data_IF_203094784134
#
_entry.id   IF_203094784134
#
_cell.length_a   1.000
_cell.length_b   1.000
_cell.length_c   1.000
_cell.angle_alpha   90.00
_cell.angle_beta   90.00
_cell.angle_gamma   90.00
#
_symmetry.space_group_name_H-M   'P 1'
#
loop_
_entity.id
_entity.type
_entity.pdbx_description
1 polymer ?
#
# COMPACT_ATOMS: atom_id res chain seq x y z
N UNK A 1 -71.15 -50.45 -16.60
CA UNK A 1 -70.92 -49.74 -15.57
C UNK A 1 -69.50 -49.79 -15.96
N UNK A 2 -69.21 -48.36 -16.48
CA UNK A 2 -67.74 -48.01 -16.49
C UNK A 2 -67.44 -47.40 -14.99
N UNK A 3 -66.38 -47.49 -14.14
CA UNK A 3 -65.59 -46.65 -13.15
C UNK A 3 -64.39 -45.96 -13.63
N UNK A 4 -64.54 -44.89 -13.52
CA UNK A 4 -63.73 -43.89 -13.66
C UNK A 4 -62.76 -43.76 -12.32
N UNK A 5 -61.50 -44.01 -12.65
CA UNK A 5 -60.97 -43.66 -11.95
C UNK A 5 -60.04 -42.67 -11.60
N UNK A 6 -59.87 -41.81 -10.72
CA UNK A 6 -59.48 -40.47 -11.10
C UNK A 6 -58.06 -40.88 -10.52
N UNK A 7 -57.10 -40.40 -11.41
CA UNK A 7 -55.27 -40.49 -10.87
C UNK A 7 -54.93 -39.25 -10.22
N UNK A 8 -54.65 -38.68 -9.38
CA UNK A 8 -54.53 -37.51 -8.74
C UNK A 8 -52.69 -37.64 -9.04
N UNK A 9 -52.13 -36.83 -9.58
CA UNK A 9 -50.66 -36.90 -9.68
C UNK A 9 -50.19 -35.77 -8.91
N UNK A 10 -49.70 -35.92 -7.69
CA UNK A 10 -48.92 -34.57 -6.63
C UNK A 10 -47.63 -34.46 -7.22
N UNK A 11 -47.56 -33.64 -7.57
CA UNK A 11 -45.86 -33.04 -8.24
C UNK A 11 -45.43 -32.44 -6.70
N UNK A 12 -44.42 -33.30 -6.05
CA UNK A 12 -43.61 -32.74 -5.16
C UNK A 12 -42.93 -31.70 -5.71
N UNK A 13 -42.60 -30.15 -6.12
CA UNK A 13 -41.44 -29.74 -6.02
C UNK A 13 -40.18 -29.67 -4.94
N UNK A 14 -39.63 -30.51 -5.63
CA UNK A 14 -38.41 -30.19 -4.71
C UNK A 14 -37.29 -28.88 -4.29
N UNK A 15 -37.59 -27.69 -4.19
CA UNK A 15 -36.78 -26.40 -4.53
C UNK A 15 -35.60 -26.79 -4.22
N UNK A 16 -34.50 -27.41 -4.55
CA UNK A 16 -33.46 -27.41 -4.38
C UNK A 16 -32.84 -25.84 -4.09
N UNK A 17 -32.33 -25.59 -2.83
CA UNK A 17 -31.89 -24.27 -2.78
C UNK A 17 -30.58 -24.79 -2.86
N UNK A 18 -29.59 -24.36 -4.36
CA UNK A 18 -28.17 -24.27 -4.43
C UNK A 18 -28.04 -22.77 -3.12
N UNK A 19 -27.34 -23.71 -2.24
CA UNK A 19 -26.50 -22.73 -1.09
C UNK A 19 -24.69 -22.80 -2.29
N UNK A 20 -24.83 -21.32 -3.01
CA UNK A 20 -23.36 -20.95 -3.42
C UNK A 20 -22.87 -20.80 -1.95
N UNK A 21 -21.83 -21.19 -2.03
CA UNK A 21 -21.05 -21.10 -0.50
C UNK A 21 -20.51 -19.61 -2.02
N UNK A 22 -20.90 -18.36 -0.65
CA UNK A 22 -20.11 -17.28 -0.91
C UNK A 22 -18.64 -17.22 -0.66
N UNK A 23 -18.36 -17.51 -1.72
CA UNK A 23 -16.50 -17.41 -1.56
C UNK A 23 -16.31 -16.40 -2.05
N UNK A 24 -15.87 -15.16 -1.04
CA UNK A 24 -15.40 -13.66 -1.49
C UNK A 24 -13.95 -13.59 -2.18
N UNK A 25 -14.51 -13.17 -3.41
CA UNK A 25 -13.58 -13.02 -4.69
C UNK A 25 -12.91 -12.09 -4.14
N UNK A 26 -11.33 -12.41 -4.16
CA UNK A 26 -9.81 -11.59 -4.49
C UNK A 26 -10.26 -10.71 -5.07
N UNK A 27 -10.51 -9.85 -4.98
CA UNK A 27 -10.37 -8.35 -6.01
C UNK A 27 -8.76 -7.98 -5.99
N UNK A 28 -8.58 -7.95 -7.83
CA UNK A 28 -7.62 -7.29 -8.02
C UNK A 28 -7.07 -6.16 -8.59
N UNK A 29 -6.41 -4.96 -8.30
CA UNK A 29 -6.48 -4.08 -9.45
C UNK A 29 -4.81 -3.95 -9.76
N UNK A 30 -4.28 -3.54 -11.05
CA UNK A 30 -3.33 -3.09 -11.54
C UNK A 30 -3.19 -1.79 -12.11
N UNK A 31 -1.80 -1.31 -12.04
CA UNK A 31 -1.25 0.15 -12.28
C UNK A 31 0.16 -0.18 -12.68
N UNK A 32 0.11 0.81 -14.13
CA UNK A 32 1.53 1.24 -14.85
C UNK A 32 1.70 2.45 -14.27
N UNK A 33 3.02 2.92 -14.40
CA UNK A 33 3.34 4.03 -13.98
C UNK A 33 4.66 4.01 -14.74
N UNK A 34 5.11 5.23 -15.68
CA UNK A 34 6.16 5.36 -16.18
C UNK A 34 6.89 7.04 -15.66
N UNK A 35 7.80 6.83 -15.13
CA UNK A 35 8.57 7.75 -14.15
C UNK A 35 9.50 8.28 -15.25
N UNK A 36 9.69 9.64 -15.64
CA UNK A 36 10.67 10.46 -16.37
C UNK A 36 11.60 10.67 -15.85
N UNK A 37 13.21 10.36 -15.66
CA UNK A 37 14.00 10.48 -14.73
C UNK A 37 14.87 11.54 -15.12
N UNK A 38 15.41 12.72 -14.27
CA UNK A 38 16.20 13.78 -14.29
C UNK A 38 17.58 13.78 -14.46
N UNK A 39 18.17 14.47 -14.92
CA UNK A 39 20.22 14.34 -14.55
C UNK A 39 20.75 13.85 -12.91
N UNK A 40 19.93 14.03 -12.27
CA UNK A 40 20.03 13.90 -10.47
C UNK A 40 19.39 12.30 -10.20
N UNK A 41 18.30 11.80 -11.19
CA UNK A 41 18.12 10.43 -10.72
C UNK A 41 18.95 9.25 -11.00
N UNK A 42 18.66 8.34 -10.06
CA UNK A 42 19.42 7.12 -10.22
C UNK A 42 18.35 5.70 -10.61
N UNK A 43 18.71 4.85 -11.03
CA UNK A 43 17.83 3.53 -11.27
C UNK A 43 16.50 3.30 -9.74
N UNK A 44 17.63 3.73 -9.13
CA UNK A 44 17.03 3.00 -7.45
C UNK A 44 16.22 4.95 -7.08
N UNK A 45 16.60 5.62 -7.42
CA UNK A 45 15.38 6.76 -6.95
C UNK A 45 14.38 7.03 -7.78
N UNK A 46 14.75 6.68 -9.13
CA UNK A 46 13.22 6.21 -10.02
C UNK A 46 12.29 5.38 -10.00
N UNK A 47 12.85 4.37 -9.24
CA UNK A 47 12.32 2.85 -8.65
C UNK A 47 11.28 3.49 -7.41
N UNK A 48 11.85 3.96 -6.46
CA UNK A 48 11.22 4.32 -5.33
C UNK A 48 9.74 5.54 -5.75
N UNK A 49 10.40 6.18 -6.58
CA UNK A 49 9.35 7.28 -7.04
C UNK A 49 8.31 6.73 -7.99
N UNK A 50 7.97 5.98 -8.53
CA UNK A 50 7.66 5.13 -9.40
C UNK A 50 6.97 4.17 -8.73
N UNK A 51 7.60 3.46 -7.65
CA UNK A 51 6.97 2.64 -6.26
C UNK A 51 5.69 3.09 -5.31
N UNK A 52 5.98 4.55 -5.46
CA UNK A 52 5.66 5.18 -4.01
C UNK A 52 3.86 6.00 -5.14
N UNK A 53 4.49 6.00 -6.37
CA UNK A 53 3.33 6.40 -7.26
C UNK A 53 2.03 5.60 -7.35
N UNK A 54 2.70 4.10 -7.98
CA UNK A 54 1.62 3.39 -8.10
C UNK A 54 1.13 2.73 -7.10
N UNK A 55 1.95 2.75 -5.80
CA UNK A 55 1.10 2.41 -4.72
C UNK A 55 -0.07 2.80 -4.45
N UNK A 56 -0.09 4.41 -4.30
CA UNK A 56 -0.66 5.40 -3.84
C UNK A 56 -2.22 5.42 -4.75
N UNK A 57 -1.62 4.90 -6.06
CA UNK A 57 -3.41 4.64 -6.99
C UNK A 57 -3.76 3.77 -7.13
N UNK A 58 -2.77 2.41 -6.38
CA UNK A 58 -3.74 1.19 -6.16
C UNK A 58 -4.69 0.75 -5.19
N UNK A 59 -3.91 1.89 -3.72
CA UNK A 59 -4.31 1.80 -2.62
C UNK A 59 -5.79 2.52 -2.59
N UNK A 60 -5.37 3.50 -3.12
CA UNK A 60 -6.53 4.75 -3.34
C UNK A 60 -7.81 4.08 -4.19
N UNK A 61 -7.45 3.37 -5.51
CA UNK A 61 -8.34 2.54 -5.89
C UNK A 61 -9.18 1.12 -5.32
N UNK A 62 -7.96 0.69 -4.51
CA UNK A 62 -8.93 -0.77 -3.21
C UNK A 62 -9.87 0.35 -2.20
N UNK A 63 -9.28 1.44 -1.64
CA UNK A 63 -10.14 1.55 -0.72
C UNK A 63 -11.59 2.47 -1.46
N UNK A 64 -11.58 2.96 -2.43
CA UNK A 64 -12.84 3.12 -3.06
C UNK A 64 -13.25 2.14 -3.29
N UNK A 65 -12.86 1.19 -3.98
CA UNK A 65 -13.92 -0.23 -4.18
C UNK A 65 -14.49 -0.64 -3.20
N UNK A 66 -13.45 -0.64 -1.17
CA UNK A 66 -14.23 -1.03 -0.21
C UNK A 66 -15.14 0.02 0.07
N UNK A 67 -15.08 1.00 -0.26
CA UNK A 67 -16.52 1.88 0.37
C UNK A 67 -17.52 1.58 -0.54
N UNK A 68 -17.37 1.35 -1.67
CA UNK A 68 -18.49 1.24 -2.91
C UNK A 68 -19.26 0.12 -2.21
N UNK A 69 -18.68 -1.40 -2.47
CA UNK A 69 -18.49 -2.57 -2.62
C UNK A 69 -18.28 -3.53 -1.30
N UNK A 70 -18.47 -2.62 0.29
CA UNK A 70 -18.58 -3.46 1.41
C UNK A 70 -18.63 -2.85 2.28
N UNK A 71 -19.50 -3.04 3.80
CA UNK A 71 -19.48 -2.78 4.97
C UNK A 71 -18.32 -1.90 5.53
N UNK A 72 -17.44 -1.48 4.85
CA UNK A 72 -16.37 -0.81 5.00
C UNK A 72 -16.61 1.19 5.25
N UNK A 73 -18.16 0.87 4.50
CA UNK A 73 -18.60 2.45 4.46
C UNK A 73 -18.94 2.90 5.91
N UNK A 74 -19.91 1.97 6.30
CA UNK A 74 -20.32 2.32 7.77
C UNK A 74 -19.43 2.43 8.90
N UNK A 75 -18.31 2.02 9.05
CA UNK A 75 -17.05 2.83 9.68
C UNK A 75 -16.90 3.78 9.64
N UNK A 76 -17.78 4.42 8.87
CA UNK A 76 -17.20 6.33 8.50
C UNK A 76 -15.73 6.71 8.38
N UNK A 77 -14.80 5.79 7.95
CA UNK A 77 -13.23 6.34 7.23
C UNK A 77 -13.06 7.24 6.61
N UNK A 78 -12.73 8.06 6.44
CA UNK A 78 -12.48 9.08 5.33
C UNK A 78 -11.69 8.08 4.31
N UNK A 79 -11.19 8.76 3.10
CA UNK A 79 -10.92 8.09 1.80
C UNK A 79 -8.89 8.07 2.50
N UNK A 80 -8.68 8.94 2.92
CA UNK A 80 -7.50 9.11 3.29
C UNK A 80 -7.18 8.06 4.49
N UNK A 81 -7.61 7.98 5.62
CA UNK A 81 -7.69 7.01 6.46
C UNK A 81 -7.61 5.33 5.99
N UNK A 82 -8.60 5.46 5.19
CA UNK A 82 -8.65 4.21 4.33
C UNK A 82 -7.58 3.87 4.03
N UNK A 83 -6.99 4.60 2.97
CA UNK A 83 -6.04 4.63 1.63
C UNK A 83 -4.34 4.30 3.08
N UNK A 84 -4.45 5.06 4.57
CA UNK A 84 -3.33 4.01 5.48
C UNK A 84 -3.40 3.13 6.04
N UNK A 85 -5.00 2.71 6.05
CA UNK A 85 -5.24 1.69 6.94
C UNK A 85 -5.17 0.52 5.90
N UNK A 86 -5.35 0.69 4.45
CA UNK A 86 -4.91 -0.55 3.57
C UNK A 86 -3.29 -0.56 3.21
N UNK A 87 -3.30 0.22 3.23
CA UNK A 87 -1.35 -0.02 3.38
C UNK A 87 -0.91 -1.23 4.21
N UNK A 88 -1.35 -0.91 5.81
CA UNK A 88 -1.25 -1.84 6.34
C UNK A 88 -1.69 -3.34 6.48
N UNK A 89 -2.43 -3.56 5.57
CA UNK A 89 -2.92 -4.60 5.56
C UNK A 89 -2.81 -5.14 4.20
N UNK A 90 -2.80 -4.73 3.09
CA UNK A 90 -2.49 -4.80 2.32
C UNK A 90 -1.14 -4.58 1.05
N UNK A 91 -0.14 -4.84 0.56
CA UNK A 91 0.96 -4.59 0.08
C UNK A 91 0.73 -4.52 -1.32
N UNK A 92 1.47 -3.22 -2.02
CA UNK A 92 1.98 -3.55 -3.79
C UNK A 92 2.70 -4.76 -4.21
N UNK A 93 2.41 -5.41 -4.86
CA UNK A 93 3.00 -6.46 -5.64
C UNK A 93 3.58 -5.79 -7.24
N UNK A 94 4.97 -5.84 -6.95
CA UNK A 94 5.40 -5.13 -8.79
C UNK A 94 5.39 -6.63 -9.29
N UNK A 95 4.68 -6.45 -10.71
CA UNK A 95 4.90 -7.52 -11.56
C UNK A 95 5.57 -7.52 -12.10
N UNK A 96 6.26 -5.95 -13.38
CA UNK A 96 7.13 -6.11 -14.16
C UNK A 96 7.86 -4.68 -13.84
N UNK A 97 9.01 -4.07 -14.15
CA UNK A 97 9.61 -3.36 -14.14
C UNK A 97 10.77 -3.25 -15.13
N UNK A 98 11.04 -1.86 -15.73
CA UNK A 98 11.84 -1.33 -16.82
C UNK A 98 12.83 -0.16 -16.87
N UNK A 99 13.96 -0.07 -16.61
CA UNK A 99 14.66 1.02 -17.12
C UNK A 99 15.66 1.20 -18.42
N UNK A 100 15.55 1.95 -18.66
CA UNK A 100 16.66 2.53 -19.90
C UNK A 100 17.38 3.50 -19.37
N UNK A 101 17.44 3.63 -18.64
CA UNK A 101 18.44 5.00 -18.27
C UNK A 101 17.67 6.69 -18.19
N UNK A 102 16.60 6.63 -18.93
CA UNK A 102 15.96 7.71 -19.02
C UNK A 102 14.32 7.87 -18.61
N UNK A 103 14.13 6.65 -18.32
CA UNK A 103 12.33 6.59 -18.08
C UNK A 103 12.66 5.00 -17.39
N UNK A 104 11.78 5.15 -16.03
CA UNK A 104 11.51 4.01 -15.33
C UNK A 104 10.30 3.61 -15.38
N UNK A 105 9.93 2.69 -16.03
CA UNK A 105 8.40 2.04 -16.17
C UNK A 105 8.12 0.97 -15.54
N UNK A 106 6.94 0.93 -14.40
CA UNK A 106 6.46 -0.20 -13.24
C UNK A 106 4.95 -0.37 -13.07
N UNK A 107 5.03 -1.76 -13.52
CA UNK A 107 3.95 -2.25 -13.23
C UNK A 107 3.50 -2.67 -11.98
N UNK A 108 2.67 -2.56 -11.08
CA UNK A 108 2.46 -3.03 -10.33
C UNK A 108 0.50 -3.55 -9.85
N UNK A 109 0.48 -4.09 -8.99
CA UNK A 109 -0.77 -5.06 -8.46
C UNK A 109 -1.00 -4.87 -6.78
N UNK A 110 -2.30 -4.68 -6.61
CA UNK A 110 -2.84 -5.22 -5.06
C UNK A 110 -4.28 -6.10 -5.41
N UNK A 111 -3.59 -7.07 -4.28
CA UNK A 111 -4.92 -7.59 -4.40
C UNK A 111 -5.07 -7.77 -2.90
N UNK A 112 -6.69 -8.21 -2.65
CA UNK A 112 -7.40 -7.88 -1.19
C UNK A 112 -8.36 -8.79 -1.36
N UNK A 113 -8.70 -9.75 -0.52
CA UNK A 113 -10.12 -10.39 -0.04
C UNK A 113 -11.01 -9.33 0.37
N UNK A 114 -11.80 -9.09 0.13
CA UNK A 114 -13.11 -7.65 0.97
C UNK A 114 -13.01 -7.98 2.14
N UNK A 115 -13.40 -9.36 2.85
CA UNK A 115 -13.86 -9.88 3.61
C UNK A 115 -12.76 -9.81 5.08
N UNK A 116 -11.67 -10.16 4.72
CA UNK A 116 -10.49 -10.40 4.84
C UNK A 116 -9.58 -8.45 5.73
N UNK A 117 -9.62 -8.04 4.77
CA UNK A 117 -10.20 -6.55 4.86
C UNK A 117 -10.50 -5.91 5.68
N UNK A 118 -11.86 -6.41 5.92
CA UNK A 118 -13.18 -5.38 6.88
C UNK A 118 -13.03 -6.08 8.65
N UNK A 119 -12.49 -7.85 8.49
CA UNK A 119 -11.94 -7.70 9.76
C UNK A 119 -10.71 -7.47 10.55
N UNK A 120 -9.53 -7.81 9.33
CA UNK A 120 -8.68 -6.71 9.64
C UNK A 120 -9.06 -5.39 10.26
N UNK A 121 -9.59 -4.41 9.38
CA UNK A 121 -9.85 -3.19 9.90
C UNK A 121 -10.71 -3.05 10.92
N UNK A 122 -11.24 -3.90 11.50
CA UNK A 122 -12.06 -3.93 13.16
C UNK A 122 -11.18 -4.24 13.88
N UNK A 123 -9.90 -4.76 13.83
CA UNK A 123 -9.01 -5.05 14.49
C UNK A 123 -8.22 -4.01 15.15
N UNK A 124 -8.22 -3.43 13.99
CA UNK A 124 -7.34 -2.24 14.03
C UNK A 124 -7.54 -0.58 14.11
N UNK A 125 -9.10 -0.49 14.25
CA UNK A 125 -9.75 -0.25 15.05
C UNK A 125 -9.96 0.07 16.73
N UNK A 126 -9.83 -0.81 17.04
CA UNK A 126 -9.69 -1.34 18.62
C UNK A 126 -8.18 -0.94 19.12
N UNK A 127 -7.20 -1.00 18.14
CA UNK A 127 -5.61 -0.47 18.50
C UNK A 127 -5.35 0.88 18.14
N UNK A 128 -5.79 1.77 18.77
CA UNK A 128 -5.48 3.27 18.36
C UNK A 128 -4.53 3.82 18.19
N UNK A 129 -3.41 3.29 19.13
CA UNK A 129 -2.30 3.73 18.64
C UNK A 129 -1.41 3.18 17.21
N UNK A 130 -1.58 1.64 16.85
CA UNK A 130 -1.41 1.43 15.72
C UNK A 130 -2.32 2.21 14.47
N UNK A 131 -3.28 2.45 14.69
CA UNK A 131 -4.37 3.95 13.89
C UNK A 131 -3.41 4.97 13.55
N UNK A 132 -2.66 5.50 14.39
CA UNK A 132 -2.33 6.71 14.73
C UNK A 132 -0.99 6.54 13.53
N UNK A 133 -0.29 5.96 14.07
CA UNK A 133 0.92 5.06 13.45
C UNK A 133 1.65 5.10 12.20
N UNK A 134 0.09 4.41 11.80
CA UNK A 134 -0.18 4.42 9.79
C UNK A 134 -0.85 5.56 9.39
N UNK A 135 -1.42 6.51 10.40
CA UNK A 135 -1.75 8.12 9.95
C UNK A 135 -0.87 9.07 9.97
N UNK A 136 0.18 8.70 10.68
CA UNK A 136 1.60 9.39 11.04
C UNK A 136 2.33 9.04 9.83
N UNK A 137 2.70 7.72 9.50
CA UNK A 137 3.20 7.09 8.72
C UNK A 137 2.91 7.84 7.02
N UNK A 138 1.66 7.81 6.78
CA UNK A 138 1.31 8.31 5.64
C UNK A 138 1.35 9.55 5.14
N UNK A 139 1.23 10.49 6.11
CA UNK A 139 1.15 11.84 6.75
C UNK A 139 2.88 12.45 6.24
N UNK A 140 3.67 11.45 6.75
CA UNK A 140 5.67 11.56 6.80
C UNK A 140 5.52 11.34 5.06
N UNK A 141 5.08 10.36 4.71
CA UNK A 141 5.27 9.86 3.29
C UNK A 141 4.60 10.88 2.19
N UNK A 142 3.47 11.72 2.60
CA UNK A 142 3.19 12.78 1.73
C UNK A 142 3.91 14.32 1.93
N UNK A 143 4.06 14.56 2.72
CA UNK A 143 5.06 15.11 3.40
C UNK A 143 6.60 15.56 1.92
N UNK A 144 6.91 14.01 2.28
CA UNK A 144 8.46 13.79 1.80
C UNK A 144 8.24 13.81 0.22
N UNK A 145 7.17 13.46 -0.12
CA UNK A 145 6.82 13.37 -1.77
C UNK A 145 6.63 14.55 -2.43
N UNK A 146 5.83 15.68 -1.63
CA UNK A 146 5.70 17.15 -1.98
C UNK A 146 6.89 17.48 -2.05
N UNK A 147 7.58 17.73 -1.00
CA UNK A 147 9.13 18.09 -0.68
C UNK A 147 10.02 17.62 -1.69
N UNK A 148 9.95 16.07 -2.05
CA UNK A 148 10.71 16.21 -3.11
C UNK A 148 10.24 16.40 -4.49
N UNK A 149 9.20 16.45 -4.81
CA UNK A 149 8.40 16.96 -6.37
C UNK A 149 9.02 18.92 -6.18
N UNK A 150 9.03 19.16 -5.37
CA UNK A 150 9.27 20.61 -4.84
C UNK A 150 10.80 20.68 -5.33
N UNK A 151 11.43 20.34 -4.90
CA UNK A 151 13.04 19.71 -4.78
C UNK A 151 13.34 20.00 -6.69
N UNK A 152 13.35 18.39 -7.06
CA UNK A 152 12.73 18.63 -8.25
C UNK A 152 12.67 19.17 -9.06
N UNK A 153 11.61 20.19 -9.50
CA UNK A 153 11.69 21.32 -10.15
C UNK A 153 12.33 22.33 -9.52
N UNK A 154 13.22 22.67 -8.37
CA UNK A 154 14.08 23.55 -8.37
C UNK A 154 15.43 23.20 -8.73
N UNK A 155 15.33 21.91 -8.48
CA UNK A 155 17.33 21.50 -9.35
C UNK A 155 17.06 21.50 -11.05
N UNK A 156 15.34 21.16 -11.36
CA UNK A 156 15.44 21.07 -12.76
C UNK A 156 15.52 22.57 -13.46
N UNK A 157 15.27 23.97 -12.56
CA UNK A 157 15.53 25.15 -13.01
C UNK A 157 16.51 25.41 -12.68
N UNK A 158 17.29 25.25 -12.04
CA UNK A 158 19.05 25.55 -10.95
C UNK A 158 19.59 24.95 -12.17
N UNK A 159 19.08 23.84 -13.00
CA UNK A 159 20.20 23.36 -14.14
C UNK A 159 20.40 24.28 -15.68
N UNK A 160 19.03 24.95 -15.51
CA UNK A 160 18.92 26.12 -16.81
C UNK A 160 19.34 27.46 -17.04
N UNK A 161 20.13 27.56 -15.26
CA UNK A 161 20.41 29.21 -15.32
C UNK A 161 21.63 28.89 -15.61
N UNK A 162 22.64 30.32 -16.01
CA UNK A 162 23.99 30.28 -16.52
C UNK A 162 24.58 30.69 -15.46
N UNK A 163 24.25 31.54 -14.33
CA UNK A 163 24.84 32.02 -13.22
C UNK A 163 24.24 31.05 -11.93
N UNK A 164 24.52 29.90 -11.76
CA UNK A 164 23.65 28.77 -10.98
C UNK A 164 24.70 28.56 -9.73
N UNK A 165 24.12 28.77 -8.44
CA UNK A 165 24.52 28.73 -7.21
C UNK A 165 24.78 27.44 -7.04
N UNK A 166 26.05 26.69 -6.97
CA UNK A 166 26.31 25.66 -6.71
C UNK A 166 26.40 25.24 -5.57
N UNK A 167 26.25 25.99 -4.74
CA UNK A 167 26.04 25.50 -3.31
C UNK A 167 24.48 25.38 -2.53
N UNK A 168 23.42 25.98 -3.47
CA UNK A 168 22.55 25.79 -3.05
C UNK A 168 21.81 24.33 -4.16
N UNK A 169 22.14 24.28 -4.83
CA UNK A 169 21.90 23.11 -5.56
C UNK A 169 22.77 21.84 -5.28
N UNK A 170 24.09 21.86 -4.60
CA UNK A 170 24.52 21.13 -3.40
C UNK A 170 23.54 20.57 -2.37
N UNK A 171 22.94 21.63 -1.80
CA UNK A 171 22.26 21.08 -0.56
C UNK A 171 20.82 21.01 -1.23
N UNK A 172 20.31 21.45 -2.17
CA UNK A 172 18.80 21.27 -2.34
C UNK A 172 18.92 19.43 -3.07
N UNK A 173 19.87 18.81 -3.38
CA UNK A 173 20.42 17.60 -4.41
C UNK A 173 20.21 16.78 -3.22
N UNK A 174 21.16 17.00 -1.79
CA UNK A 174 21.18 16.20 -0.75
C UNK A 174 19.70 16.07 -0.16
N UNK A 175 18.96 17.42 -0.05
CA UNK A 175 18.13 16.73 0.69
C UNK A 175 17.08 15.87 0.09
N UNK A 176 16.89 16.26 -1.60
CA UNK A 176 16.23 15.26 -2.33
C UNK A 176 16.34 14.08 -2.53
N UNK A 177 17.76 13.66 -2.47
CA UNK A 177 18.69 12.29 -2.01
C UNK A 177 17.76 11.38 -0.58
N UNK A 178 17.93 12.43 0.21
CA UNK A 178 17.49 12.44 1.75
C UNK A 178 15.93 12.30 1.72
N UNK A 179 15.47 12.63 1.13
CA UNK A 179 13.48 12.40 0.91
C UNK A 179 13.24 10.79 -0.25
N UNK A 180 13.92 10.85 -1.10
CA UNK A 180 13.96 9.37 -1.68
C UNK A 180 14.61 8.87 -0.50
N UNK A 181 15.31 8.45 0.29
CA UNK A 181 15.86 7.64 1.44
C UNK A 181 14.78 7.30 2.16
N UNK A 182 14.12 8.54 2.83
CA UNK A 182 12.93 8.23 3.91
C UNK A 182 11.83 7.96 3.09
N UNK A 183 11.10 8.08 1.87
CA UNK A 183 9.87 7.58 1.19
C UNK A 183 10.86 5.75 1.61
N UNK A 184 11.26 5.14 1.01
CA UNK A 184 12.40 4.13 0.62
C UNK A 184 12.45 3.56 1.91
N UNK A 185 12.66 3.83 3.15
CA UNK A 185 12.78 3.33 5.05
C UNK A 185 11.35 3.34 5.38
N UNK A 186 10.44 4.40 4.59
CA UNK A 186 8.54 3.90 5.03
C UNK A 186 7.90 2.80 4.49
N UNK A 187 8.49 2.53 2.75
CA UNK A 187 8.42 1.56 2.16
C UNK A 187 8.89 0.00 2.75
N UNK A 188 10.15 0.64 3.61
CA UNK A 188 10.25 -0.90 3.99
C UNK A 188 9.60 -1.16 5.50
N UNK A 189 9.01 -0.07 6.24
CA UNK A 189 8.49 0.13 7.28
C UNK A 189 7.06 -0.92 6.92
N UNK A 190 5.89 -0.29 5.74
CA UNK A 190 4.89 -0.48 5.86
C UNK A 190 4.87 -2.22 5.43
N UNK A 191 6.02 -2.77 4.71
CA UNK A 191 6.08 -3.84 4.95
C UNK A 191 6.15 -4.71 5.82
N UNK A 192 7.05 -4.11 6.57
CA UNK A 192 7.02 -4.93 8.13
C UNK A 192 5.96 -4.98 8.77
N UNK A 193 5.15 -4.03 8.26
CA UNK A 193 4.00 -4.03 9.14
C UNK A 193 2.68 -4.85 8.72
N UNK A 194 2.22 -5.00 7.63
CA UNK A 194 1.66 -5.62 6.77
C UNK A 194 2.13 -7.52 6.88
N UNK A 195 3.73 -7.56 6.77
CA UNK A 195 3.58 -8.65 7.36
C UNK A 195 3.79 -9.07 8.94
N UNK A 196 3.56 -8.20 9.87
CA UNK A 196 3.10 -8.16 11.68
C UNK A 196 1.89 -8.61 11.27
N UNK A 197 0.90 -8.06 10.57
CA UNK A 197 -0.68 -8.76 10.94
C UNK A 197 -0.81 -9.74 9.96
N UNK A 198 0.17 -10.11 8.75
CA UNK A 198 -0.03 -11.34 8.17
C UNK A 198 1.02 -12.98 9.22
N UNK A 199 1.17 -12.25 10.65
CA UNK A 199 1.89 -13.25 11.15
C UNK A 199 3.44 -13.71 10.82
N UNK A 200 3.88 -13.33 9.44
CA UNK A 200 5.05 -13.37 8.89
C UNK A 200 6.35 -12.97 9.97
N UNK A 201 6.13 -13.46 10.94
CA UNK A 201 7.45 -12.59 12.20
C UNK A 201 9.09 -12.44 11.53
N UNK A 202 9.40 -13.82 11.03
CA UNK A 202 11.28 -13.75 10.40
C UNK A 202 11.41 -12.49 8.99
N UNK A 203 10.08 -12.49 8.54
CA UNK A 203 10.04 -11.45 7.42
C UNK A 203 10.28 -9.95 8.12
N UNK A 204 9.67 -9.41 8.87
CA UNK A 204 8.92 -8.41 9.64
C UNK A 204 10.55 -7.88 10.58
N UNK A 205 11.36 -8.83 10.61
CA UNK A 205 12.51 -7.83 11.70
C UNK A 205 13.59 -7.92 10.42
N UNK A 206 13.81 -8.33 9.26
CA UNK A 206 14.24 -7.65 8.08
C UNK A 206 13.98 -6.56 7.81
N UNK A 207 12.46 -6.48 7.60
CA UNK A 207 11.63 -5.15 6.92
C UNK A 207 11.76 -4.05 7.70
N UNK A 208 12.29 -4.52 8.98
CA UNK A 208 12.32 -3.37 10.13
C UNK A 208 13.91 -3.05 10.27
N UNK A 209 14.47 -3.72 10.20
CA UNK A 209 16.08 -3.50 10.18
C UNK A 209 16.57 -2.71 8.89
N UNK A 210 15.82 -2.74 7.53
CA UNK A 210 15.87 -2.16 6.22
C UNK A 210 15.56 -0.47 6.36
N UNK A 211 14.45 -0.85 7.28
CA UNK A 211 13.85 0.73 7.64
C UNK A 211 14.36 1.50 8.05
N UNK A 212 14.92 0.95 9.05
CA UNK A 212 16.25 1.16 10.50
C UNK A 212 17.23 2.07 9.96
N UNK A 213 18.10 0.69 8.81
CA UNK A 213 19.26 1.72 8.71
C UNK A 213 19.34 3.13 7.30
N UNK A 214 17.68 3.09 6.85
CA UNK A 214 17.83 3.92 5.52
C UNK A 214 17.09 5.09 6.83
N UNK A 215 16.50 5.38 7.64
CA UNK A 215 16.20 6.23 8.59
C UNK A 215 15.93 5.98 10.04
N UNK A 216 17.27 6.07 10.83
CA UNK A 216 17.26 5.77 12.60
C UNK A 216 16.87 6.06 13.64
N UNK A 217 16.16 7.30 12.84
CA UNK A 217 15.22 8.39 13.37
C UNK A 217 13.31 7.88 13.65
N UNK A 218 13.47 6.92 12.45
CA UNK A 218 11.78 5.74 12.76
C UNK A 218 11.64 5.22 14.09
N UNK A 219 10.85 6.16 14.62
CA UNK A 219 10.91 5.11 16.27
C UNK A 219 9.85 4.16 16.00
N UNK A 220 9.19 4.17 14.99
CA UNK A 220 7.63 3.09 15.04
C UNK A 220 8.73 2.08 14.32
N UNK A 221 9.59 1.80 13.43
CA UNK A 221 10.62 0.60 13.44
C UNK A 221 11.10 -0.44 14.22
N UNK A 222 11.15 0.63 15.57
CA UNK A 222 12.58 0.11 16.62
C UNK A 222 11.16 -0.80 17.24
N UNK A 223 10.28 0.17 17.46
CA UNK A 223 9.10 -0.29 18.51
C UNK A 223 8.20 -1.48 18.04
N UNK A 224 8.01 -1.42 16.66
CA UNK A 224 7.16 -2.64 15.97
C UNK A 224 8.34 -3.96 15.79
N UNK A 225 9.85 -3.73 15.48
CA UNK A 225 11.03 -4.66 15.84
C UNK A 225 10.51 -5.34 17.33
N UNK A 226 10.87 -4.35 18.45
CA UNK A 226 10.62 -5.32 19.30
C UNK A 226 9.51 -5.99 19.91
N UNK A 227 8.38 -5.87 19.10
CA UNK A 227 6.77 -6.22 19.13
C UNK A 227 7.13 -7.88 18.39
N UNK A 228 8.15 -7.66 17.46
CA UNK A 228 8.00 -9.03 16.52
C UNK A 228 9.13 -9.84 17.02
N UNK A 229 9.80 -9.52 17.89
CA UNK A 229 11.25 -10.30 19.23
C UNK A 229 10.76 -10.98 20.11
N UNK A 230 9.43 -10.06 20.46
CA UNK A 230 8.61 -10.67 21.70
C UNK A 230 7.45 -11.79 21.25
N UNK A 231 7.09 -11.61 19.62
CA UNK A 231 6.55 -12.44 19.37
C UNK A 231 7.07 -13.97 18.85
N UNK A 232 8.00 -13.96 18.16
CA UNK A 232 8.59 -14.82 18.50
C UNK A 232 9.77 -15.67 19.25
N UNK A 233 9.03 -15.11 20.52
CA UNK A 233 9.80 -15.67 21.69
C UNK A 233 11.28 -15.49 21.95
N UNK A 234 11.88 -14.56 21.96
CA UNK A 234 13.37 -14.19 22.03
C UNK A 234 13.06 -12.94 22.37
#
# INVERSE_FOLDING_TARGET
MRKNQYLILLSVTILLFYFNPVSAEVKTFEKEYTYQASDFDSKNSSRTIALETVKRLLLGELGTYLISETEVKNMQFSKDQLTSYSAGIVSAEILDEKWDGKSYWLKAKVSADPQKVEEELKKLIEDKDKLKELEDTKKRADELTKENIKLRKDLEASAKTVDRDTSEEAKNLKTYNETITGLSAINWFENGYKDSIANKWEDVIYEYNKSIELNPQLVGAYYNRGVSYSKLGN
#
